data_IF_081586571304
#
_entry.id   IF_081586571304
#
_cell.length_a   1.000
_cell.length_b   1.000
_cell.length_c   1.000
_cell.angle_alpha   90.00
_cell.angle_beta   90.00
_cell.angle_gamma   90.00
#
_symmetry.space_group_name_H-M   'P 1'
#
loop_
_entity.id
_entity.type
_entity.pdbx_description
1 polymer ?
#
# COMPACT_ATOMS: atom_id res chain seq x y z
N UNK A 1 -1.43 -6.23 -48.34
CA UNK A 1 -1.34 -7.71 -46.78
C UNK A 1 -1.08 -7.21 -45.78
N UNK A 2 -1.37 -5.91 -45.56
CA UNK A 2 -1.96 -6.02 -43.77
C UNK A 2 -3.00 -5.65 -43.49
N UNK A 3 -4.44 -5.33 -44.28
CA UNK A 3 -5.50 -5.01 -44.15
C UNK A 3 -6.75 -6.30 -43.74
N UNK A 4 -6.21 -7.42 -44.10
CA UNK A 4 -6.61 -8.98 -44.29
C UNK A 4 -6.73 -9.44 -41.96
N UNK A 5 -5.25 -9.16 -41.68
CA UNK A 5 -5.14 -9.45 -40.37
C UNK A 5 -5.59 -8.85 -39.63
N UNK A 6 -6.36 -7.39 -39.24
CA UNK A 6 -7.26 -7.08 -38.62
C UNK A 6 -8.88 -7.36 -38.63
N UNK A 7 -9.38 -7.92 -39.35
CA UNK A 7 -10.52 -8.65 -39.52
C UNK A 7 -11.34 -9.74 -38.84
N UNK A 8 -9.57 -10.88 -38.65
CA UNK A 8 -9.81 -11.86 -38.26
C UNK A 8 -10.17 -12.05 -36.80
N UNK A 9 -9.07 -10.94 -36.27
CA UNK A 9 -9.29 -10.32 -34.66
C UNK A 9 -10.34 -10.50 -34.27
N UNK A 10 -11.57 -9.24 -34.85
CA UNK A 10 -12.22 -9.01 -34.45
C UNK A 10 -14.11 -10.34 -34.71
N UNK A 11 -13.53 -10.75 -35.63
CA UNK A 11 -14.63 -11.93 -35.42
C UNK A 11 -14.49 -12.75 -34.29
N UNK A 12 -12.99 -13.58 -34.39
CA UNK A 12 -12.74 -14.39 -32.72
C UNK A 12 -13.33 -13.92 -31.31
N UNK A 13 -13.00 -12.47 -31.27
CA UNK A 13 -13.35 -11.84 -29.94
C UNK A 13 -15.21 -11.76 -30.16
N UNK A 14 -15.86 -11.93 -31.44
CA UNK A 14 -17.57 -12.06 -31.14
C UNK A 14 -17.88 -13.16 -30.93
N UNK A 15 -16.89 -14.05 -31.77
CA UNK A 15 -17.39 -15.48 -31.37
C UNK A 15 -17.14 -16.33 -29.98
N UNK A 16 -15.98 -15.98 -29.04
CA UNK A 16 -15.75 -16.31 -27.62
C UNK A 16 -17.09 -15.43 -27.00
N UNK A 17 -17.88 -14.51 -27.22
CA UNK A 17 -18.51 -13.23 -26.23
C UNK A 17 -20.39 -14.61 -26.77
N UNK A 18 -20.13 -15.13 -27.65
CA UNK A 18 -21.19 -15.55 -28.16
C UNK A 18 -21.66 -17.13 -27.23
N UNK A 19 -20.53 -18.09 -27.11
CA UNK A 19 -20.17 -19.07 -26.59
C UNK A 19 -20.40 -19.18 -25.01
N UNK A 20 -20.34 -17.93 -24.38
CA UNK A 20 -20.03 -17.97 -23.18
C UNK A 20 -21.94 -17.62 -22.57
N UNK A 21 -22.44 -17.41 -23.79
CA UNK A 21 -24.02 -16.81 -23.22
C UNK A 21 -24.76 -18.43 -23.71
N UNK A 22 -24.55 -19.16 -24.06
CA UNK A 22 -25.08 -20.23 -23.94
C UNK A 22 -25.04 -21.68 -23.18
N UNK A 23 -24.62 -21.33 -21.77
CA UNK A 23 -24.32 -22.45 -20.73
C UNK A 23 -25.36 -21.63 -19.96
N UNK A 24 -26.35 -23.06 -19.54
CA UNK A 24 -27.44 -23.03 -18.58
C UNK A 24 -27.33 -23.19 -17.26
N UNK A 25 -25.59 -23.48 -16.37
CA UNK A 25 -25.58 -23.86 -15.50
C UNK A 25 -24.75 -22.51 -14.47
N UNK A 26 -25.24 -21.48 -15.43
CA UNK A 26 -25.56 -19.90 -14.29
C UNK A 26 -26.15 -18.56 -14.52
N UNK A 27 -27.32 -18.75 -14.21
CA UNK A 27 -29.05 -18.08 -13.80
C UNK A 27 -29.03 -18.52 -12.68
N UNK A 28 -29.22 -17.18 -11.71
CA UNK A 28 -29.88 -17.01 -10.76
C UNK A 28 -29.33 -17.20 -9.17
N UNK A 29 -28.45 -16.26 -8.65
CA UNK A 29 -28.73 -15.90 -7.32
C UNK A 29 -29.07 -14.56 -7.45
N UNK A 30 -30.08 -14.70 -7.04
CA UNK A 30 -30.88 -13.25 -6.42
C UNK A 30 -30.85 -12.88 -5.22
N UNK A 31 -30.71 -11.41 -4.83
CA UNK A 31 -30.01 -10.75 -3.81
C UNK A 31 -31.25 -10.36 -3.03
N UNK A 32 -31.33 -10.97 -2.08
CA UNK A 32 -32.41 -10.68 -0.31
C UNK A 32 -32.03 -10.32 0.46
N UNK A 33 -32.06 -9.16 0.68
CA UNK A 33 -31.56 -9.11 2.28
C UNK A 33 -32.25 -9.98 3.43
N UNK A 34 -31.52 -10.05 4.32
CA UNK A 34 -31.87 -10.15 5.51
C UNK A 34 -30.61 -10.69 6.73
N UNK A 35 -30.06 -9.64 7.52
CA UNK A 35 -30.22 -10.09 9.35
C UNK A 35 -29.55 -10.77 9.84
N UNK A 36 -28.49 -11.44 9.63
CA UNK A 36 -27.73 -12.67 10.60
C UNK A 36 -28.15 -12.18 12.33
N UNK A 37 -29.11 -12.69 12.46
CA UNK A 37 -29.79 -13.57 13.33
C UNK A 37 -28.90 -14.63 14.59
N UNK A 38 -28.42 -14.51 15.81
CA UNK A 38 -27.87 -15.18 16.62
C UNK A 38 -28.32 -16.91 16.60
N UNK A 39 -27.29 -18.11 16.81
CA UNK A 39 -27.79 -18.97 16.67
C UNK A 39 -28.81 -19.35 18.36
N UNK A 40 -29.39 -19.81 18.07
CA UNK A 40 -30.04 -20.40 19.62
C UNK A 40 -30.38 -21.41 19.72
N UNK A 41 -29.24 -22.64 20.12
CA UNK A 41 -29.75 -24.46 20.22
C UNK A 41 -31.45 -24.38 21.38
N UNK A 42 -32.07 -24.96 21.33
CA UNK A 42 -33.16 -25.16 21.35
C UNK A 42 -33.41 -27.02 22.49
N UNK A 43 -33.31 -27.34 23.59
CA UNK A 43 -33.65 -27.83 24.86
C UNK A 43 -34.58 -28.53 24.14
N UNK A 44 -34.67 -29.77 23.97
CA UNK A 44 -35.69 -30.81 23.80
C UNK A 44 -35.94 -31.42 25.18
N UNK A 45 -36.39 -31.20 26.44
CA UNK A 45 -36.81 -31.85 27.50
C UNK A 45 -38.07 -32.52 27.60
N UNK A 46 -38.01 -33.94 27.13
CA UNK A 46 -38.59 -34.67 27.27
C UNK A 46 -38.85 -35.36 28.95
N UNK A 47 -40.15 -35.17 28.97
CA UNK A 47 -40.44 -35.95 30.27
C UNK A 47 -40.47 -37.58 30.77
N UNK A 48 -39.99 -38.15 31.52
CA UNK A 48 -40.75 -39.05 32.19
C UNK A 48 -40.72 -39.35 33.95
N UNK A 49 -41.78 -39.29 34.25
CA UNK A 49 -42.71 -39.25 35.51
C UNK A 49 -41.97 -40.49 36.03
N UNK A 50 -41.41 -40.38 37.34
CA UNK A 50 -42.08 -41.90 38.13
C UNK A 50 -40.46 -41.97 39.17
N UNK A 51 -40.58 -41.86 40.30
CA UNK A 51 -40.16 -42.91 41.18
C UNK A 51 -39.59 -42.25 42.61
N UNK A 52 -40.68 -41.90 43.86
CA UNK A 52 -40.03 -41.72 44.97
C UNK A 52 -39.16 -42.56 46.03
N UNK A 53 -38.29 -42.00 46.58
CA UNK A 53 -37.79 -42.47 48.08
C UNK A 53 -37.42 -41.37 49.06
N UNK A 54 -37.32 -41.28 49.92
CA UNK A 54 -37.50 -40.50 51.49
C UNK A 54 -36.31 -40.24 52.25
N UNK A 55 -36.24 -38.87 52.78
CA UNK A 55 -35.25 -38.76 53.99
C UNK A 55 -34.19 -38.22 53.63
N UNK A 56 -33.56 -37.19 54.28
CA UNK A 56 -32.13 -36.38 54.64
C UNK A 56 -31.58 -35.19 54.78
N UNK A 57 -31.65 -34.93 56.17
CA UNK A 57 -31.44 -33.46 56.77
C UNK A 57 -29.94 -32.75 56.46
N UNK A 58 -30.09 -31.61 55.97
CA UNK A 58 -29.07 -30.74 55.88
C UNK A 58 -29.51 -29.20 55.68
N UNK A 59 -28.38 -28.29 56.27
CA UNK A 59 -28.53 -27.21 57.22
C UNK A 59 -28.75 -26.11 56.19
N UNK A 60 -30.20 -25.37 56.51
CA UNK A 60 -30.46 -24.24 55.89
C UNK A 60 -29.22 -23.09 56.22
N UNK A 61 -28.78 -22.94 54.80
CA UNK A 61 -27.18 -21.79 54.29
C UNK A 61 -28.26 -20.64 54.56
N UNK A 62 -27.54 -19.58 55.06
CA UNK A 62 -28.18 -18.21 55.24
C UNK A 62 -27.59 -17.60 53.45
N UNK A 63 -28.86 -17.46 53.32
CA UNK A 63 -28.88 -16.43 52.13
C UNK A 63 -28.62 -15.03 52.12
N UNK A 64 -27.06 -14.52 52.63
CA UNK A 64 -26.70 -13.26 53.15
C UNK A 64 -25.38 -13.24 52.50
N UNK A 65 -25.33 -13.15 51.14
CA UNK A 65 -24.09 -12.21 50.26
C UNK A 65 -24.84 -11.65 49.27
N UNK A 66 -25.21 -10.57 49.21
CA UNK A 66 -24.03 -9.16 48.82
C UNK A 66 -24.67 -8.76 47.98
N UNK A 67 -25.99 -7.74 47.45
CA UNK A 67 -26.04 -6.85 46.47
C UNK A 67 -24.53 -6.08 46.02
N UNK A 68 -23.93 -5.73 46.68
CA UNK A 68 -22.54 -5.45 47.28
C UNK A 68 -21.57 -5.80 45.69
N UNK A 69 -21.67 -7.20 46.35
CA UNK A 69 -20.29 -7.97 45.05
C UNK A 69 -20.83 -7.74 43.82
N UNK A 70 -22.22 -7.91 43.34
CA UNK A 70 -22.62 -7.80 42.07
C UNK A 70 -22.60 -6.22 41.90
N UNK A 71 -22.86 -5.32 42.11
CA UNK A 71 -22.77 -3.72 42.02
C UNK A 71 -21.08 -3.73 42.12
N UNK A 72 -20.06 -4.21 42.82
CA UNK A 72 -18.80 -4.22 42.50
C UNK A 72 -18.26 -4.68 40.94
N UNK A 73 -18.52 -5.99 40.67
CA UNK A 73 -18.41 -6.72 39.78
C UNK A 73 -18.84 -5.76 38.39
N UNK A 74 -20.15 -5.20 38.22
CA UNK A 74 -20.63 -4.24 36.90
C UNK A 74 -19.76 -3.08 37.34
N UNK A 75 -19.30 -2.14 37.94
CA UNK A 75 -18.59 -1.49 37.60
C UNK A 75 -17.17 -1.64 37.69
N UNK A 76 -16.92 -2.97 37.68
CA UNK A 76 -15.24 -3.55 37.43
C UNK A 76 -15.77 -3.58 35.91
N UNK A 77 -16.39 -4.36 35.28
CA UNK A 77 -16.85 -4.62 34.06
C UNK A 77 -17.15 -3.26 33.53
N UNK A 78 -17.60 -2.07 33.83
CA UNK A 78 -18.01 -1.00 33.01
C UNK A 78 -16.52 0.17 32.98
N UNK A 79 -15.68 -0.02 34.10
CA UNK A 79 -14.13 0.74 34.26
C UNK A 79 -13.29 -0.26 32.62
N UNK A 80 -13.52 -1.54 32.83
CA UNK A 80 -12.48 -2.10 32.20
C UNK A 80 -12.91 -1.90 30.14
N UNK A 81 -14.33 -1.47 30.42
CA UNK A 81 -15.23 -1.43 29.41
C UNK A 81 -14.62 0.10 28.56
N UNK A 82 -15.24 0.81 29.43
CA UNK A 82 -14.60 2.10 29.59
C UNK A 82 -13.15 2.98 29.14
N UNK A 83 -11.98 1.83 29.87
CA UNK A 83 -10.89 2.05 29.53
C UNK A 83 -10.23 1.30 28.15
N UNK A 84 -10.84 0.11 27.86
CA UNK A 84 -10.96 -0.41 26.50
C UNK A 84 -11.28 0.78 25.34
N UNK A 85 -12.21 1.42 25.36
CA UNK A 85 -13.22 2.25 24.72
C UNK A 85 -11.76 3.52 24.52
N UNK A 86 -11.47 3.72 25.71
CA UNK A 86 -10.53 5.14 26.02
C UNK A 86 -9.38 4.83 24.97
N UNK A 87 -8.47 3.21 25.07
CA UNK A 87 -7.55 2.80 24.34
C UNK A 87 -8.40 2.70 23.11
N UNK A 88 -9.24 2.25 22.74
CA UNK A 88 -9.68 2.14 21.52
C UNK A 88 -9.42 3.33 20.58
N UNK A 89 -10.35 4.54 21.45
CA UNK A 89 -10.28 5.72 20.74
C UNK A 89 -8.96 6.51 20.78
N UNK A 90 -7.94 6.12 21.86
CA UNK A 90 -6.63 7.15 21.72
C UNK A 90 -5.46 6.36 20.16
N UNK A 91 -5.50 5.01 20.08
CA UNK A 91 -5.61 3.84 19.43
C UNK A 91 -5.73 4.79 17.99
N UNK A 92 -6.52 4.75 17.72
CA UNK A 92 -7.19 5.13 16.79
C UNK A 92 -7.32 7.08 16.50
N UNK A 93 -7.25 7.33 17.46
CA UNK A 93 -6.99 8.93 17.45
C UNK A 93 -4.63 8.94 16.87
N UNK A 94 -3.88 7.55 17.51
CA UNK A 94 -2.95 7.87 17.25
C UNK A 94 -2.59 6.46 15.95
N UNK A 95 -3.24 6.62 15.38
CA UNK A 95 -2.85 6.31 13.79
C UNK A 95 -2.34 7.28 13.65
N UNK A 96 -1.01 6.94 13.69
CA UNK A 96 0.27 7.67 13.05
C UNK A 96 -0.18 7.61 11.77
N UNK A 97 -0.67 9.10 11.24
CA UNK A 97 -0.75 9.30 9.53
C UNK A 97 0.31 9.09 9.01
N UNK A 98 0.71 7.87 8.20
CA UNK A 98 1.53 7.30 7.50
C UNK A 98 1.60 8.28 6.47
N UNK A 99 2.77 9.32 6.31
CA UNK A 99 2.68 10.86 6.08
C UNK A 99 3.96 10.23 4.39
N UNK A 100 3.75 10.04 3.59
CA UNK A 100 4.80 9.92 2.56
C UNK A 100 5.82 10.99 2.04
N UNK A 101 6.56 11.34 1.87
CA UNK A 101 7.40 12.29 1.16
C UNK A 101 8.08 11.81 0.22
N UNK A 102 7.65 12.40 -1.37
CA UNK A 102 8.19 12.27 -2.39
C UNK A 102 9.37 13.30 -2.68
N UNK A 103 10.00 12.80 -3.18
CA UNK A 103 11.02 13.73 -3.28
C UNK A 103 11.63 13.96 -5.06
N UNK A 104 11.68 15.01 -5.65
CA UNK A 104 11.72 15.08 -7.24
C UNK A 104 12.99 15.48 -7.51
N UNK A 105 14.14 15.08 -8.33
CA UNK A 105 15.36 15.26 -8.75
C UNK A 105 15.45 15.20 -10.61
N UNK A 106 14.23 15.09 -11.15
CA UNK A 106 14.32 15.07 -12.44
C UNK A 106 14.38 13.69 -12.87
N UNK A 107 15.27 13.17 -13.91
CA UNK A 107 15.60 12.34 -14.68
C UNK A 107 14.84 12.09 -15.93
N UNK A 108 14.48 10.60 -16.40
CA UNK A 108 13.73 10.35 -17.69
C UNK A 108 12.44 10.77 -16.87
N UNK A 109 12.01 10.13 -15.97
CA UNK A 109 10.49 10.59 -15.36
C UNK A 109 9.53 11.62 -15.97
N UNK A 110 10.72 12.90 -15.54
CA UNK A 110 10.10 14.24 -15.67
C UNK A 110 10.99 14.92 -16.68
N UNK A 111 11.26 14.59 -18.08
CA UNK A 111 11.61 14.56 -19.33
C UNK A 111 9.80 15.07 -20.34
N UNK A 112 10.57 16.51 -20.42
CA UNK A 112 9.34 16.87 -21.57
C UNK A 112 9.85 17.11 -23.22
N UNK A 113 9.55 16.50 -23.78
CA UNK A 113 9.68 16.46 -25.29
C UNK A 113 8.68 18.00 -26.23
N UNK A 114 9.72 18.72 -26.61
CA UNK A 114 10.32 19.57 -27.52
C UNK A 114 9.44 19.22 -28.60
N UNK A 115 8.02 19.59 -29.44
CA UNK A 115 7.79 19.32 -30.87
C UNK A 115 8.47 20.12 -31.47
N UNK A 116 8.84 21.56 -31.16
CA UNK A 116 9.95 22.72 -31.72
C UNK A 116 11.41 22.42 -32.26
N UNK A 117 11.80 21.12 -31.95
CA UNK A 117 13.49 20.63 -31.92
C UNK A 117 13.62 19.16 -31.82
N UNK A 118 12.71 18.62 -31.60
CA UNK A 118 12.55 16.94 -31.48
C UNK A 118 13.35 16.91 -29.93
N UNK A 119 13.97 17.49 -28.94
CA UNK A 119 14.71 17.24 -28.16
C UNK A 119 13.92 16.76 -26.61
N UNK A 120 14.37 16.62 -25.95
CA UNK A 120 13.93 15.96 -24.50
C UNK A 120 14.74 16.73 -23.19
N UNK A 121 13.91 17.45 -22.69
CA UNK A 121 14.71 18.40 -21.85
C UNK A 121 13.46 18.82 -19.96
N UNK A 122 13.97 19.39 -19.47
CA UNK A 122 13.25 19.36 -18.14
C UNK A 122 12.04 21.17 -18.09
N UNK A 123 11.46 20.74 -17.42
CA UNK A 123 9.92 21.99 -17.41
C UNK A 123 9.61 21.67 -15.49
N UNK A 124 8.60 22.03 -15.70
CA UNK A 124 7.93 21.75 -14.13
C UNK A 124 8.01 20.14 -14.03
N UNK A 125 7.85 20.05 -12.64
CA UNK A 125 7.81 18.19 -12.74
C UNK A 125 6.11 17.64 -13.30
N UNK A 126 6.04 16.08 -13.59
CA UNK A 126 5.09 15.76 -14.30
C UNK A 126 4.24 15.13 -12.22
N UNK A 127 4.83 15.47 -11.25
CA UNK A 127 4.71 14.45 -9.95
C UNK A 127 3.13 14.98 -9.57
N UNK A 128 3.17 16.54 -9.16
CA UNK A 128 1.92 16.98 -8.97
C UNK A 128 0.70 16.00 -9.88
N UNK A 129 0.67 16.22 -10.86
CA UNK A 129 -0.24 15.20 -11.54
C UNK A 129 -0.15 13.97 -11.30
N UNK A 130 0.86 13.43 -11.86
CA UNK A 130 1.03 12.33 -11.21
C UNK A 130 0.81 11.76 -9.84
N UNK A 131 1.09 12.46 -8.32
CA UNK A 131 0.21 12.21 -7.45
C UNK A 131 -1.27 12.27 -7.09
N UNK A 132 -1.89 13.06 -7.67
CA UNK A 132 -3.19 13.46 -8.24
C UNK A 132 -3.52 12.35 -8.90
N UNK A 133 -2.82 11.72 -9.76
CA UNK A 133 -3.61 10.76 -10.87
C UNK A 133 -3.47 9.23 -9.93
N UNK A 134 -2.88 9.18 -9.02
CA UNK A 134 -2.43 7.76 -8.02
C UNK A 134 -3.39 7.46 -7.23
N UNK A 135 -4.36 8.42 -6.65
CA UNK A 135 -5.65 8.31 -5.70
C UNK A 135 -4.61 7.95 -4.88
N UNK A 136 -3.67 7.78 -4.15
CA UNK A 136 -3.22 7.87 -2.77
C UNK A 136 -4.08 8.00 -1.92
N UNK A 137 -4.72 7.00 -0.78
CA UNK A 137 -5.07 7.59 0.48
C UNK A 137 -4.73 8.06 1.69
N UNK A 138 -3.56 7.88 1.48
CA UNK A 138 -2.41 8.87 2.57
C UNK A 138 -2.34 9.79 2.18
N UNK A 139 -1.75 11.10 3.10
CA UNK A 139 -1.12 12.24 2.75
C UNK A 139 0.30 12.35 2.08
N UNK A 140 0.71 12.95 1.21
CA UNK A 140 1.97 12.80 0.56
C UNK A 140 2.50 14.51 0.50
N UNK A 141 3.75 14.60 0.91
CA UNK A 141 4.72 15.86 0.92
C UNK A 141 5.15 15.77 -0.30
N UNK A 142 4.99 16.35 -1.47
CA UNK A 142 5.85 16.44 -2.31
C UNK A 142 7.56 17.71 -2.34
N UNK A 143 8.74 17.23 -2.30
CA UNK A 143 9.48 18.60 -2.53
C UNK A 143 10.00 17.76 -4.08
N UNK A 144 10.57 19.07 -4.47
CA UNK A 144 11.41 18.87 -5.72
C UNK A 144 12.88 19.63 -4.87
N UNK A 145 14.12 18.75 -4.97
CA UNK A 145 15.17 19.03 -5.13
C UNK A 145 16.04 19.47 -6.10
N UNK A 146 15.94 19.14 -6.97
CA UNK A 146 16.69 19.37 -8.60
C UNK A 146 15.32 18.92 -9.51
N UNK A 147 16.22 19.29 -10.91
CA UNK A 147 15.32 19.04 -12.21
C UNK A 147 16.52 18.49 -13.03
N UNK A 148 16.89 17.51 -12.92
CA UNK A 148 19.06 16.88 -13.90
C UNK A 148 18.46 16.07 -14.29
N UNK A 149 19.56 15.49 -15.59
CA UNK A 149 19.26 14.47 -16.08
C UNK A 149 20.80 13.82 -14.65
N UNK A 150 20.19 12.57 -14.84
CA UNK A 150 21.14 11.60 -13.63
C UNK A 150 23.10 11.66 -14.20
N UNK A 151 22.68 11.59 -15.46
CA UNK A 151 23.94 11.41 -15.93
C UNK A 151 25.25 12.44 -16.09
N UNK A 152 24.33 14.24 -15.62
CA UNK A 152 24.71 15.87 -15.29
C UNK A 152 25.06 15.52 -13.82
N UNK A 153 24.50 14.84 -13.19
CA UNK A 153 24.05 15.02 -11.62
C UNK A 153 25.90 14.81 -10.96
N UNK A 154 26.18 15.59 -9.93
CA UNK A 154 27.93 15.61 -9.68
C UNK A 154 27.52 15.25 -7.79
N UNK A 155 28.46 15.31 -7.26
CA UNK A 155 28.77 14.74 -5.72
C UNK A 155 27.59 15.46 -4.89
N UNK A 156 28.02 16.95 -4.90
CA UNK A 156 26.99 18.17 -4.39
C UNK A 156 25.59 17.82 -4.70
N UNK A 157 25.44 17.43 -5.66
CA UNK A 157 23.82 17.02 -6.13
C UNK A 157 22.87 15.82 -5.50
N UNK A 158 24.31 15.04 -4.78
CA UNK A 158 23.78 13.49 -4.48
C UNK A 158 23.37 13.77 -2.92
N UNK A 159 24.65 15.08 -2.15
CA UNK A 159 24.18 15.20 -0.72
C UNK A 159 23.05 16.07 -1.01
N UNK A 160 22.55 17.23 -1.75
CA UNK A 160 21.45 18.19 -1.22
C UNK A 160 20.11 16.92 -1.58
N UNK A 161 20.39 15.79 -2.04
CA UNK A 161 19.26 14.94 -1.99
C UNK A 161 19.10 14.26 -0.53
N UNK A 162 20.45 13.79 -0.22
CA UNK A 162 20.96 13.23 1.32
C UNK A 162 20.10 13.75 2.08
N UNK A 163 20.93 15.66 2.28
CA UNK A 163 20.32 16.54 3.19
C UNK A 163 18.89 16.42 3.44
N UNK A 164 18.07 16.54 2.26
CA UNK A 164 16.52 16.40 1.72
C UNK A 164 15.58 15.04 2.59
N UNK A 165 16.26 14.28 2.75
CA UNK A 165 15.68 13.02 3.02
C UNK A 165 16.09 13.25 4.95
N UNK A 166 16.96 13.78 5.34
CA UNK A 166 17.55 13.43 6.45
C UNK A 166 16.61 15.14 7.30
N UNK A 167 16.15 15.82 6.77
CA UNK A 167 15.39 16.65 6.74
C UNK A 167 14.02 16.70 6.69
N UNK A 168 13.54 15.73 5.91
CA UNK A 168 12.64 14.93 6.22
C UNK A 168 11.99 14.66 7.65
N UNK A 169 10.30 14.76 7.88
CA UNK A 169 9.89 14.41 9.32
C UNK A 169 9.08 13.03 8.45
N UNK A 170 8.92 12.47 7.92
CA UNK A 170 8.72 11.42 7.34
C UNK A 170 9.36 10.35 7.75
N UNK A 171 8.97 9.23 7.58
CA UNK A 171 10.07 7.92 7.43
C UNK A 171 9.53 7.05 6.59
N UNK A 172 9.04 7.19 5.95
CA UNK A 172 8.52 6.94 4.67
C UNK A 172 9.36 7.92 3.39
N UNK A 173 10.46 7.29 2.43
CA UNK A 173 10.93 8.34 1.35
C UNK A 173 10.53 7.52 0.05
N UNK A 174 9.96 8.05 -0.80
CA UNK A 174 10.71 8.05 -2.23
C UNK A 174 11.34 9.06 -2.96
N UNK A 175 11.95 8.69 -3.98
CA UNK A 175 13.15 9.26 -4.83
C UNK A 175 12.75 9.08 -6.20
N UNK A 176 12.26 10.19 -6.87
CA UNK A 176 12.48 9.87 -8.25
C UNK A 176 13.70 10.44 -9.06
N UNK A 177 14.05 9.48 -9.69
CA UNK A 177 15.43 9.73 -9.94
C UNK A 177 15.32 8.85 -11.49
N UNK A 178 16.56 9.78 -12.10
CA UNK A 178 17.31 9.41 -13.14
C UNK A 178 18.02 8.06 -13.22
N UNK A 179 17.88 6.92 -14.32
CA UNK A 179 18.22 5.86 -13.81
C UNK A 179 19.68 5.66 -14.12
N UNK A 180 20.20 6.73 -14.94
CA UNK A 180 21.28 5.96 -15.41
C UNK A 180 22.42 6.09 -14.14
N UNK A 181 22.38 6.88 -13.15
CA UNK A 181 23.20 7.13 -11.97
C UNK A 181 22.42 7.26 -10.59
N UNK A 182 21.12 6.69 -10.98
CA UNK A 182 20.44 6.23 -9.91
C UNK A 182 21.21 5.23 -8.39
N UNK A 183 22.22 4.56 -8.55
CA UNK A 183 22.74 3.47 -7.94
C UNK A 183 23.75 4.53 -7.28
N UNK A 184 24.65 5.35 -8.06
CA UNK A 184 25.24 6.13 -6.80
C UNK A 184 24.92 7.10 -5.79
N UNK A 185 23.44 7.61 -6.21
CA UNK A 185 23.42 8.45 -5.59
C UNK A 185 22.32 7.11 -4.40
N UNK A 186 22.24 6.36 -4.52
CA UNK A 186 21.67 4.85 -3.89
C UNK A 186 22.51 4.83 -2.77
N UNK A 187 23.90 4.31 -3.25
CA UNK A 187 25.37 4.04 -2.25
C UNK A 187 25.32 5.44 -1.01
N UNK A 188 25.27 6.55 -2.07
CA UNK A 188 25.69 7.80 -0.73
C UNK A 188 24.33 7.79 0.63
N UNK A 189 23.21 7.25 0.12
CA UNK A 189 22.12 7.74 1.00
C UNK A 189 22.24 6.09 1.70
N UNK A 190 22.47 5.47 1.44
CA UNK A 190 22.29 3.35 1.96
C UNK A 190 23.35 3.49 3.28
N UNK A 191 24.59 4.54 2.88
CA UNK A 191 25.69 4.44 3.54
C UNK A 191 25.65 5.32 5.22
N UNK A 192 24.61 6.11 4.89
CA UNK A 192 24.14 7.32 5.54
C UNK A 192 22.80 7.04 6.18
N UNK A 193 21.85 6.43 5.93
CA UNK A 193 20.60 6.84 6.66
C UNK A 193 20.40 4.92 7.35
N UNK A 194 19.93 4.90 8.25
CA UNK A 194 19.43 3.84 9.10
C UNK A 194 17.80 4.05 9.67
N UNK A 195 17.60 5.13 9.43
CA UNK A 195 16.01 5.19 10.47
C UNK A 195 14.68 5.40 9.72
N UNK A 196 14.97 5.28 7.91
CA UNK A 196 13.95 5.77 7.01
C UNK A 196 13.90 4.77 6.49
N UNK A 197 12.68 4.58 5.44
CA UNK A 197 12.61 3.48 4.64
C UNK A 197 12.81 4.67 3.17
N UNK A 198 13.60 4.78 2.58
CA UNK A 198 14.30 5.16 1.32
C UNK A 198 14.01 4.06 -0.18
N UNK A 199 13.00 4.60 -0.98
CA UNK A 199 12.99 3.55 -2.31
C UNK A 199 13.15 4.45 -3.63
N UNK A 200 14.22 4.74 -3.75
CA UNK A 200 14.63 5.20 -5.47
C UNK A 200 13.41 4.72 -6.50
N UNK A 201 13.32 5.43 -7.59
CA UNK A 201 12.38 4.77 -9.07
C UNK A 201 12.67 6.20 -9.73
N UNK A 202 12.21 6.01 -10.81
CA UNK A 202 12.16 6.04 -11.48
C UNK A 202 11.74 5.88 -13.35
N UNK A 203 11.90 6.28 -14.31
CA UNK A 203 11.28 5.28 -16.25
C UNK A 203 12.56 5.23 -16.35
N UNK A 204 11.93 4.47 -17.78
CA UNK A 204 13.28 4.39 -18.83
C UNK A 204 12.48 5.15 -19.82
N UNK A 205 10.62 5.44 -19.68
CA UNK A 205 10.53 6.27 -20.84
C UNK A 205 9.71 7.34 -20.20
N UNK A 206 9.64 8.78 -20.25
CA UNK A 206 9.52 10.41 -19.48
C UNK A 206 7.53 9.85 -19.75
N UNK A 207 7.06 10.25 -18.05
CA UNK A 207 5.92 10.27 -17.86
C UNK A 207 4.76 10.79 -19.27
N UNK A 208 5.34 11.92 -19.44
CA UNK A 208 4.34 12.04 -20.60
C UNK A 208 3.99 11.40 -21.94
N UNK A 209 4.98 10.47 -21.73
CA UNK A 209 5.02 9.79 -23.15
C UNK A 209 4.02 8.30 -22.85
N UNK A 210 3.52 7.89 -23.99
CA UNK A 210 1.79 6.92 -24.03
C UNK A 210 3.41 6.00 -23.48
N UNK A 211 2.79 4.52 -23.33
CA UNK A 211 2.68 3.27 -22.76
C UNK A 211 4.57 3.45 -21.72
N UNK A 212 4.47 4.83 -21.50
CA UNK A 212 5.23 5.10 -19.98
C UNK A 212 5.30 4.19 -18.89
N UNK A 213 6.29 3.19 -18.12
CA UNK A 213 6.32 3.13 -17.28
C UNK A 213 6.57 3.56 -15.71
N UNK A 214 6.48 4.95 -15.88
CA UNK A 214 6.85 6.27 -14.83
C UNK A 214 5.69 5.58 -13.95
N UNK A 215 4.05 5.79 -14.42
CA UNK A 215 3.58 5.66 -13.76
C UNK A 215 3.13 4.13 -12.71
N UNK A 216 3.61 2.97 -13.16
CA UNK A 216 3.52 1.71 -12.21
C UNK A 216 4.82 1.38 -11.74
N UNK A 217 5.82 2.37 -11.77
CA UNK A 217 7.22 2.36 -11.15
C UNK A 217 7.05 3.29 -10.02
N UNK A 218 6.10 4.38 -10.08
CA UNK A 218 5.59 5.14 -8.93
C UNK A 218 4.91 4.84 -8.00
N UNK A 219 3.88 4.18 -8.38
CA UNK A 219 2.94 3.60 -7.58
C UNK A 219 3.29 2.40 -6.40
N UNK A 220 4.55 1.41 -7.37
CA UNK A 220 5.15 0.43 -6.78
C UNK A 220 5.91 0.65 -5.59
N UNK A 221 6.96 2.15 -5.69
CA UNK A 221 7.50 2.25 -4.98
C UNK A 221 7.32 2.88 -3.98
N UNK A 222 6.10 3.65 -4.16
CA UNK A 222 4.96 4.42 -2.90
C UNK A 222 4.57 2.90 -2.04
N UNK A 223 4.32 1.73 -2.33
CA UNK A 223 3.75 0.61 -1.64
C UNK A 223 4.95 0.52 -1.13
N UNK A 224 6.16 0.01 -1.65
CA UNK A 224 7.32 -0.36 -1.50
C UNK A 224 7.77 0.40 0.27
N UNK A 225 7.64 1.51 0.11
CA UNK A 225 8.37 2.37 1.35
C UNK A 225 7.63 2.36 2.58
N UNK A 226 6.57 1.83 1.90
CA UNK A 226 5.46 1.78 3.37
C UNK A 226 5.55 0.16 3.79
N UNK A 227 6.22 -0.89 2.83
CA UNK A 227 6.25 -2.02 3.31
C UNK A 227 7.60 -2.52 3.54
N UNK A 228 8.55 -1.68 3.28
CA UNK A 228 9.60 -2.12 3.49
C UNK A 228 10.21 -1.73 4.86
N UNK A 229 11.17 -2.57 5.77
CA UNK A 229 11.85 -1.67 7.07
C UNK A 229 12.70 -0.69 6.52
N UNK A 230 13.16 -0.35 7.52
CA UNK A 230 13.94 1.00 7.08
C UNK A 230 15.41 0.19 6.77
N UNK A 231 15.96 1.30 5.83
CA UNK A 231 16.70 0.91 4.55
C UNK A 231 16.67 1.84 3.18
N UNK A 232 17.76 1.51 2.43
CA UNK A 232 17.49 2.17 1.26
C UNK A 232 17.54 1.12 -0.14
N UNK A 233 16.54 1.16 -0.54
CA UNK A 233 16.31 0.36 -1.98
C UNK A 233 16.53 1.24 -3.46
N UNK A 234 16.39 0.42 -4.35
CA UNK A 234 15.89 0.69 -6.05
C UNK A 234 14.44 -0.35 -6.01
N UNK A 235 13.53 0.27 -6.33
CA UNK A 235 12.64 -0.23 -6.78
C UNK A 235 11.81 0.08 -8.34
N UNK A 236 12.18 -0.48 -9.23
CA UNK A 236 12.05 -0.66 -10.70
C UNK A 236 11.56 -2.19 -11.51
N UNK A 237 10.49 -1.96 -12.05
CA UNK A 237 10.39 -3.28 -12.99
C UNK A 237 9.21 -4.04 -12.23
N UNK A 238 8.52 -3.85 -11.25
CA UNK A 238 8.05 -4.79 -9.96
C UNK A 238 9.23 -5.15 -9.26
N UNK A 239 10.67 -5.45 -9.30
CA UNK A 239 11.38 -5.57 -8.18
C UNK A 239 12.04 -4.41 -7.83
N UNK A 240 12.25 -5.40 -6.21
CA UNK A 240 13.10 -4.43 -5.16
C UNK A 240 14.52 -5.13 -5.09
N UNK A 241 15.27 -4.45 -4.92
CA UNK A 241 16.36 -4.31 -4.65
C UNK A 241 17.41 -3.52 -3.83
N UNK A 242 18.16 -3.62 -2.69
CA UNK A 242 18.95 -2.61 -1.46
C UNK A 242 19.75 -2.37 -2.55
N UNK A 243 20.18 -0.84 -2.40
CA UNK A 243 21.14 -0.28 -2.77
C UNK A 243 22.78 -0.57 -2.42
N UNK A 244 22.96 -1.43 -2.30
CA UNK A 244 24.16 -2.52 -1.92
C UNK A 244 24.67 -3.66 -3.03
N UNK A 245 23.24 -4.10 -3.48
CA UNK A 245 23.20 -5.19 -4.45
C UNK A 245 22.37 -4.90 -5.29
N UNK A 246 22.39 -4.03 -6.39
CA UNK A 246 21.82 -3.32 -7.68
C UNK A 246 22.47 -2.76 -8.83
N UNK A 247 22.28 -2.85 -9.76
CA UNK A 247 22.89 -2.20 -11.20
C UNK A 247 21.87 -2.07 -11.94
N UNK A 248 22.06 -1.39 -13.22
CA UNK A 248 21.44 -1.19 -13.85
C UNK A 248 22.56 -1.58 -15.66
N UNK A 249 21.23 -2.46 -16.16
CA UNK A 249 21.68 -3.38 -17.44
C UNK A 249 21.27 -2.61 -18.41
N UNK A 250 22.35 -1.73 -19.11
CA UNK A 250 21.83 -0.76 -19.87
C UNK A 250 21.50 -1.28 -21.17
N UNK A 251 21.80 -2.44 -21.50
CA UNK A 251 21.18 -2.86 -22.40
C UNK A 251 19.84 -3.75 -23.19
N UNK A 252 19.42 -3.98 -21.58
CA UNK A 252 18.25 -4.70 -21.57
C UNK A 252 17.38 -3.74 -21.12
N UNK A 253 17.55 -2.32 -20.40
CA UNK A 253 16.66 -1.28 -20.01
C UNK A 253 16.59 -1.74 -18.35
N UNK A 254 16.87 -2.55 -17.95
CA UNK A 254 16.47 -2.95 -16.47
C UNK A 254 17.61 -2.94 -15.25
N UNK A 255 16.93 -3.04 -14.59
CA UNK A 255 17.64 -3.21 -12.85
C UNK A 255 17.51 -4.82 -12.40
N UNK A 256 19.12 -5.09 -12.24
CA UNK A 256 19.23 -6.37 -11.71
C UNK A 256 20.90 -6.64 -10.48
N UNK A 257 20.23 -7.34 -9.59
CA UNK A 257 21.35 -7.39 -8.80
C UNK A 257 22.71 -7.47 -9.25
N UNK A 258 23.85 -8.00 -8.12
CA UNK A 258 24.85 -7.21 -8.87
C UNK A 258 25.50 -8.45 -9.37
#
# INVERSE_FOLDING_TARGET
MLHLVGRQVQVERARLVTEARGNPACQQVDVGDDTIAAMAMKDDGSRCDGFHWEDGLGPKRSQDTHPIRTILAQTHMDTLRFAAIITHLFLQRFQIIMTLRIIATGGTFDKHYNELNGVLGFAESHLPEVIARSRMTIPVELQVVSMLDSLDMQDTDRQNVLAACQAATEKQIVIVHGTDTMRETAEVLGAATSDKTIVFTGAMIPYEIANSDALFNFGFACAAAQMLPPGVYVAMNGKVFTWDNVTKNRAAGVFQAL
#
